data_IF_828626758379
#
_entry.id   IF_828626758379
#
_cell.length_a   1.000
_cell.length_b   1.000
_cell.length_c   1.000
_cell.angle_alpha   90.00
_cell.angle_beta   90.00
_cell.angle_gamma   90.00
#
_symmetry.space_group_name_H-M   'P 1'
#
loop_
_entity.id
_entity.type
_entity.pdbx_description
1 polymer ?
#
# COMPACT_ATOMS: atom_id res chain seq x y z
N UNK A 1 -7.41 13.78 13.85
CA UNK A 1 -6.25 14.19 12.66
C UNK A 1 -5.26 12.87 12.69
N UNK A 2 -5.82 12.32 11.55
CA UNK A 2 -5.05 11.05 11.35
C UNK A 2 -4.06 12.04 10.87
N UNK A 3 -2.35 11.67 11.67
CA UNK A 3 -1.03 12.32 11.09
C UNK A 3 -0.74 11.36 9.67
N UNK A 4 -1.13 11.89 8.30
CA UNK A 4 -1.03 11.12 6.92
C UNK A 4 -0.42 11.81 6.45
N UNK A 5 0.99 11.45 5.68
CA UNK A 5 1.55 12.27 4.54
C UNK A 5 1.39 12.47 3.41
N UNK A 6 -0.20 12.11 3.17
CA UNK A 6 -0.67 11.64 2.01
C UNK A 6 -0.93 12.55 0.66
N UNK A 7 -1.66 14.18 1.13
CA UNK A 7 -1.70 15.12 0.19
C UNK A 7 -0.14 15.81 -0.13
N UNK A 8 0.48 15.94 0.82
CA UNK A 8 1.60 16.14 0.62
C UNK A 8 3.08 15.65 -0.20
N UNK A 9 2.74 13.75 -0.18
CA UNK A 9 3.21 13.05 -1.24
C UNK A 9 2.78 13.09 -2.25
N UNK A 10 1.49 13.35 -2.34
CA UNK A 10 0.68 13.48 -3.90
C UNK A 10 1.38 14.61 -4.32
N UNK A 11 1.56 15.50 -3.91
CA UNK A 11 2.22 16.71 -4.38
C UNK A 11 3.73 16.76 -5.17
N UNK A 12 4.62 16.33 -3.95
CA UNK A 12 5.82 15.75 -4.31
C UNK A 12 5.83 15.10 -5.29
N UNK A 13 5.33 14.02 -5.55
CA UNK A 13 5.63 12.95 -6.61
C UNK A 13 4.86 13.22 -8.07
N UNK A 14 4.10 13.95 -7.90
CA UNK A 14 3.73 14.78 -9.32
C UNK A 14 4.26 15.99 -9.56
N UNK A 15 4.94 16.99 -8.39
CA UNK A 15 6.11 17.34 -9.23
C UNK A 15 7.64 17.00 -9.67
N UNK A 16 8.26 16.14 -8.52
CA UNK A 16 9.10 15.55 -9.36
C UNK A 16 8.91 15.14 -11.10
N UNK A 17 7.99 14.69 -11.72
CA UNK A 17 7.34 14.21 -12.96
C UNK A 17 7.14 15.90 -13.80
N UNK A 18 7.20 17.30 -13.23
CA UNK A 18 6.92 18.21 -13.41
C UNK A 18 5.42 18.25 -13.88
N UNK A 19 4.35 17.43 -13.73
CA UNK A 19 2.65 17.61 -13.72
C UNK A 19 2.00 18.40 -13.65
N UNK A 20 1.15 19.38 -14.05
CA UNK A 20 0.14 19.62 -13.33
C UNK A 20 -0.89 18.52 -12.63
N UNK A 21 -1.51 18.98 -11.37
CA UNK A 21 -2.69 18.52 -10.82
C UNK A 21 -3.61 17.58 -11.91
N UNK A 22 -4.33 18.57 -12.59
CA UNK A 22 -5.12 17.81 -14.18
C UNK A 22 -4.66 16.97 -14.91
N UNK A 23 -3.06 16.88 -15.41
CA UNK A 23 -2.51 16.26 -16.10
C UNK A 23 -2.09 14.58 -15.39
N UNK A 24 -1.78 14.57 -14.21
CA UNK A 24 -1.90 13.30 -12.84
C UNK A 24 -3.20 12.94 -13.13
N UNK A 25 -3.99 13.49 -12.76
CA UNK A 25 -5.37 13.15 -12.63
C UNK A 25 -6.09 12.19 -13.74
N UNK A 26 -5.96 13.04 -14.73
CA UNK A 26 -6.14 12.74 -16.53
C UNK A 26 -5.33 11.56 -16.75
N UNK A 27 -3.88 11.08 -16.08
CA UNK A 27 -3.08 9.67 -16.83
C UNK A 27 -3.76 8.97 -15.99
N UNK A 28 -3.98 8.92 -14.60
CA UNK A 28 -4.59 7.58 -13.94
C UNK A 28 -6.45 7.57 -13.61
N UNK A 29 -6.60 8.36 -14.58
CA UNK A 29 -8.02 8.02 -15.08
C UNK A 29 -8.43 8.61 -13.44
N UNK A 30 -8.77 9.80 -12.63
CA UNK A 30 -8.72 10.34 -11.80
C UNK A 30 -9.73 11.39 -11.82
N UNK A 31 -10.65 12.02 -11.25
CA UNK A 31 -11.10 13.31 -11.65
C UNK A 31 -10.19 14.44 -11.24
N UNK A 32 -9.95 15.70 -12.12
CA UNK A 32 -9.15 16.55 -11.26
C UNK A 32 -9.78 16.81 -9.82
N UNK A 33 -10.89 16.67 -9.71
CA UNK A 33 -11.39 17.92 -8.46
C UNK A 33 -10.84 16.69 -6.91
N UNK A 34 -11.40 15.43 -7.22
CA UNK A 34 -10.98 14.88 -6.25
C UNK A 34 -9.72 14.78 -6.12
N UNK A 35 -8.40 14.39 -7.03
CA UNK A 35 -7.28 14.52 -6.78
C UNK A 35 -6.87 16.23 -6.11
N UNK A 36 -7.67 17.61 -6.77
CA UNK A 36 -7.12 18.91 -5.82
C UNK A 36 -7.58 18.11 -4.18
N UNK A 37 -8.37 17.99 -4.30
CA UNK A 37 -9.04 18.06 -3.19
C UNK A 37 -8.44 16.99 -1.80
N UNK A 38 -7.37 15.76 -2.49
CA UNK A 38 -6.54 14.83 -2.02
C UNK A 38 -5.24 15.27 -1.59
N UNK A 39 -4.80 16.23 -2.73
CA UNK A 39 -3.26 17.14 -2.63
C UNK A 39 -3.14 17.84 -1.55
N UNK A 40 -4.69 18.59 -1.16
CA UNK A 40 -4.95 19.62 -0.12
C UNK A 40 -5.14 19.31 1.23
N UNK A 41 -5.16 17.99 1.32
CA UNK A 41 -5.60 17.55 2.50
C UNK A 41 -7.37 17.66 3.00
N UNK A 42 -8.17 17.89 2.00
CA UNK A 42 -9.31 18.21 2.28
C UNK A 42 -10.64 17.16 2.00
N UNK A 43 -9.83 16.05 1.52
CA UNK A 43 -10.64 14.55 1.60
C UNK A 43 -9.62 13.66 1.41
N UNK A 44 -10.19 12.39 1.67
CA UNK A 44 -9.56 11.46 1.76
C UNK A 44 -9.25 11.09 0.18
N UNK A 45 -9.12 10.00 -0.23
CA UNK A 45 -9.11 8.93 -1.77
C UNK A 45 -9.87 7.65 -1.14
N UNK A 46 -10.51 7.11 -2.20
CA UNK A 46 -11.12 5.94 -1.75
C UNK A 46 -10.23 4.85 -1.94
N UNK A 47 -10.59 3.58 -1.67
CA UNK A 47 -9.25 2.53 -1.68
C UNK A 47 -8.73 1.78 -3.26
N UNK A 48 -9.54 2.75 -4.39
CA UNK A 48 -9.43 2.51 -5.25
C UNK A 48 -8.14 3.55 -6.25
N UNK A 49 -8.64 4.67 -5.41
CA UNK A 49 -8.01 5.55 -5.80
C UNK A 49 -6.30 5.34 -5.09
N UNK A 50 -6.15 4.44 -4.05
CA UNK A 50 -5.25 4.79 -3.13
C UNK A 50 -4.57 3.63 -4.16
N UNK A 51 -4.99 2.61 -4.44
CA UNK A 51 -4.43 1.60 -5.23
C UNK A 51 -4.27 1.65 -6.71
N UNK A 52 -4.84 2.43 -7.02
CA UNK A 52 -4.01 3.41 -8.21
C UNK A 52 -2.69 3.56 -8.39
N UNK A 53 -2.98 4.94 -7.38
CA UNK A 53 -1.40 5.54 -6.63
C UNK A 53 -0.06 4.50 -6.34
N UNK A 54 -0.41 3.59 -5.65
CA UNK A 54 0.16 2.49 -5.12
C UNK A 54 1.36 1.35 -6.45
N UNK A 55 0.11 1.65 -7.79
CA UNK A 55 0.08 0.98 -9.08
C UNK A 55 1.23 2.23 -9.73
N UNK A 56 0.84 2.97 -9.50
CA UNK A 56 1.65 3.93 -10.57
C UNK A 56 2.44 4.57 -10.13
N UNK A 57 3.11 4.37 -9.03
CA UNK A 57 4.33 4.82 -8.08
C UNK A 57 5.46 3.89 -7.66
N UNK A 58 4.72 2.81 -7.89
CA UNK A 58 5.04 1.52 -7.61
C UNK A 58 5.79 1.32 -5.92
N UNK A 59 4.60 2.15 -5.10
CA UNK A 59 4.82 2.14 -3.86
C UNK A 59 3.61 1.51 -3.07
N UNK A 60 4.13 0.76 -2.02
CA UNK A 60 2.73 0.22 -0.82
C UNK A 60 2.17 1.18 -0.39
N UNK A 61 1.04 0.60 -0.20
CA UNK A 61 -0.39 1.81 0.18
C UNK A 61 0.18 2.52 1.37
N UNK A 62 0.94 1.47 2.70
CA UNK A 62 1.81 2.57 3.70
C UNK A 62 2.53 3.58 3.47
N UNK A 63 3.85 3.27 2.80
CA UNK A 63 4.87 3.82 2.28
C UNK A 63 3.94 5.50 1.52
N UNK A 64 3.35 5.17 1.07
CA UNK A 64 2.54 6.29 0.36
C UNK A 64 1.66 7.55 1.34
N UNK A 65 1.43 7.02 2.18
CA UNK A 65 0.08 7.31 2.98
C UNK A 65 1.09 7.85 4.22
N UNK A 66 2.12 6.95 4.97
CA UNK A 66 2.20 7.23 6.10
C UNK A 66 3.60 7.31 6.39
N UNK A 67 4.56 7.37 5.58
CA UNK A 67 6.18 7.94 5.35
C UNK A 67 5.70 8.94 4.33
N UNK A 68 7.01 10.20 5.05
CA UNK A 68 7.19 11.47 4.14
C UNK A 68 8.50 10.69 3.59
N UNK A 69 7.64 11.17 1.91
CA UNK A 69 8.62 11.01 0.72
C UNK A 69 8.97 11.92 0.07
N UNK A 70 10.71 11.86 0.08
CA UNK A 70 11.74 13.05 0.28
C UNK A 70 13.02 12.68 -1.38
N UNK A 71 13.42 13.66 -1.98
CA UNK A 71 14.23 13.97 -3.01
C UNK A 71 15.46 12.82 -2.81
N UNK A 72 15.44 12.37 -1.79
CA UNK A 72 16.34 10.80 -2.04
C UNK A 72 16.05 9.69 -2.13
N UNK A 73 14.52 9.33 -2.57
CA UNK A 73 13.72 8.53 -2.74
C UNK A 73 13.68 8.27 -4.55
N UNK A 74 13.90 6.78 -4.99
CA UNK A 74 14.13 6.45 -6.10
C UNK A 74 13.06 6.15 -6.07
N UNK A 75 12.03 6.84 -7.07
CA UNK A 75 10.37 6.26 -7.08
C UNK A 75 10.27 6.01 -8.52
N UNK A 76 10.07 4.80 -8.68
CA UNK A 76 9.67 3.86 -10.45
C UNK A 76 7.69 4.21 -10.56
N UNK A 77 8.43 5.07 -11.89
CA UNK A 77 7.01 5.48 -12.65
C UNK A 77 6.31 4.22 -13.56
N UNK A 78 5.36 3.58 -13.69
CA UNK A 78 4.77 2.59 -14.30
C UNK A 78 4.07 3.30 -15.06
N UNK A 79 4.44 3.97 -16.21
CA UNK A 79 3.93 4.41 -17.28
C UNK A 79 3.35 2.82 -17.89
N UNK A 80 3.78 2.07 -17.93
CA UNK A 80 3.69 0.99 -19.17
C UNK A 80 2.16 -0.13 -18.43
N UNK A 81 2.03 0.57 -17.12
CA UNK A 81 0.95 0.03 -16.36
C UNK A 81 -0.59 0.87 -16.40
N UNK A 82 -0.55 1.52 -17.07
CA UNK A 82 -1.53 2.99 -17.17
C UNK A 82 -2.91 2.68 -17.51
N UNK A 83 -2.74 1.72 -18.57
CA UNK A 83 -4.13 0.53 -19.43
C UNK A 83 -4.55 -0.10 -18.32
N UNK A 84 -3.58 -1.17 -17.56
CA UNK A 84 -4.32 -1.76 -16.05
C UNK A 84 -4.56 -0.95 -15.33
N UNK A 85 -4.09 0.34 -14.95
CA UNK A 85 -4.80 1.22 -14.22
C UNK A 85 -6.53 1.69 -14.53
N UNK A 86 -6.61 2.04 -15.96
CA UNK A 86 -7.72 2.67 -16.36
C UNK A 86 -8.85 1.53 -16.15
N UNK A 87 -8.30 -0.12 -16.20
CA UNK A 87 -9.13 -1.14 -16.59
C UNK A 87 -9.40 -1.12 -14.63
N UNK A 88 -8.66 -0.83 -13.77
CA UNK A 88 -9.01 -1.61 -12.35
C UNK A 88 -10.50 -0.84 -11.69
N UNK A 89 -11.34 -1.58 -11.00
CA UNK A 89 -12.39 -1.32 -10.86
C UNK A 89 -12.32 -1.66 -9.21
N UNK A 90 -13.32 -1.38 -8.31
CA UNK A 90 -13.67 -1.46 -6.81
C UNK A 90 -13.61 -2.84 -6.74
N UNK A 91 -14.10 -3.65 -6.76
CA UNK A 91 -14.09 -4.90 -6.80
C UNK A 91 -12.86 -5.55 -6.54
N UNK A 92 -11.61 -5.34 -7.55
CA UNK A 92 -10.80 -5.92 -7.58
C UNK A 92 -9.64 -5.23 -6.14
N UNK A 93 -10.15 -4.72 -5.33
CA UNK A 93 -9.40 -4.12 -3.96
C UNK A 93 -10.59 -4.47 -2.56
N UNK A 94 -11.93 -4.33 -3.01
CA UNK A 94 -12.66 -4.88 -1.93
C UNK A 94 -12.92 -6.25 -2.18
N UNK A 95 -12.44 -7.13 -3.27
CA UNK A 95 -12.46 -8.12 -2.79
C UNK A 95 -11.62 -9.01 -2.28
N UNK A 96 -10.39 -8.48 -2.38
CA UNK A 96 -9.26 -9.18 -1.58
C UNK A 96 -9.23 -8.55 0.11
N UNK A 97 -9.41 -7.42 0.10
CA UNK A 97 -10.40 -6.62 1.57
C UNK A 97 -10.90 -7.66 2.47
N UNK A 98 -12.29 -8.15 1.87
CA UNK A 98 -13.49 -9.02 2.58
C UNK A 98 -12.79 -10.31 2.71
N UNK A 99 -12.11 -10.25 1.83
CA UNK A 99 -11.29 -12.35 2.04
C UNK A 99 -10.29 -11.89 3.23
N UNK A 100 -9.74 -11.14 3.19
CA UNK A 100 -8.47 -10.88 3.95
C UNK A 100 -9.01 -10.63 5.49
N UNK A 101 -9.98 -9.49 5.71
CA UNK A 101 -10.80 -9.42 7.05
C UNK A 101 -11.41 -10.93 7.05
N UNK A 102 -12.03 -11.54 6.91
CA UNK A 102 -12.82 -12.56 7.00
C UNK A 102 -11.58 -14.08 7.26
N UNK A 103 -10.37 -13.96 6.60
CA UNK A 103 -9.16 -14.45 7.08
C UNK A 103 -8.89 -14.55 8.46
N UNK A 104 -7.98 -13.08 8.16
CA UNK A 104 -7.36 -12.68 9.96
C UNK A 104 -8.36 -12.88 10.52
N UNK A 105 -9.36 -12.56 10.64
CA UNK A 105 -10.34 -12.87 11.97
C UNK A 105 -10.39 -14.50 12.11
N UNK A 106 -10.38 -15.35 11.32
CA UNK A 106 -10.65 -16.48 11.30
C UNK A 106 -9.72 -17.56 11.89
N UNK A 107 -8.68 -16.76 11.52
CA UNK A 107 -7.06 -17.13 11.95
C UNK A 107 -6.51 -16.50 13.68
N UNK A 108 -7.94 -15.45 14.30
CA UNK A 108 -7.49 -15.45 15.41
C UNK A 108 -8.67 -15.90 15.71
N UNK A 109 -9.64 -16.81 15.73
CA UNK A 109 -10.49 -17.44 16.44
C UNK A 109 -11.70 -16.50 16.95
N UNK A 110 -11.89 -15.77 16.47
CA UNK A 110 -12.91 -14.59 16.49
C UNK A 110 -14.19 -14.03 15.82
N UNK A 111 -15.27 -14.00 16.57
CA UNK A 111 -16.61 -13.39 15.48
C UNK A 111 -16.58 -12.10 15.07
N UNK A 112 -18.02 -12.07 14.31
CA UNK A 112 -17.60 -10.21 13.86
C UNK A 112 -17.69 -9.61 15.12
N UNK A 113 -18.77 -9.89 16.03
CA UNK A 113 -19.05 -9.06 17.10
C UNK A 113 -17.72 -8.72 17.87
N UNK A 114 -17.04 -9.79 18.03
CA UNK A 114 -15.82 -9.61 18.81
C UNK A 114 -14.60 -9.01 18.50
N UNK A 115 -14.19 -9.08 17.02
CA UNK A 115 -13.50 -8.35 16.13
C UNK A 115 -14.17 -6.92 16.23
N UNK A 116 -15.06 -6.90 16.14
CA UNK A 116 -15.61 -4.99 16.30
C UNK A 116 -15.55 -4.38 17.60
N UNK A 117 -15.91 -5.27 18.85
CA UNK A 117 -15.38 -4.48 19.97
C UNK A 117 -13.72 -4.39 20.21
N UNK A 118 -13.18 -5.45 20.12
CA UNK A 118 -11.40 -5.07 20.00
C UNK A 118 -11.12 -3.94 18.99
N UNK A 119 -11.62 -3.58 17.78
CA UNK A 119 -11.41 -2.62 17.00
C UNK A 119 -11.96 -1.20 17.13
N UNK A 120 -13.16 -1.19 18.62
CA UNK A 120 -13.62 -0.25 18.46
C UNK A 120 -15.09 0.15 17.65
N UNK A 121 -15.13 -0.54 16.99
CA UNK A 121 -16.19 -0.14 15.78
C UNK A 121 -17.57 -1.09 15.74
N UNK A 122 -18.75 -0.15 15.41
CA UNK A 122 -19.93 -0.77 15.48
C UNK A 122 -19.83 -2.23 14.39
N UNK A 123 -20.72 -3.03 15.03
CA UNK A 123 -21.06 -4.66 14.33
C UNK A 123 -21.62 -4.04 13.13
N UNK A 124 -22.24 -3.82 12.73
CA UNK A 124 -22.64 -3.47 11.52
C UNK A 124 -21.86 -2.97 10.55
N UNK A 125 -20.96 -1.75 11.15
CA UNK A 125 -19.69 -1.62 10.15
C UNK A 125 -18.41 -2.31 9.90
N UNK A 126 -18.00 -3.12 10.79
CA UNK A 126 -17.22 -4.31 10.42
C UNK A 126 -17.77 -5.56 9.51
N UNK A 127 -19.00 -5.68 10.08
CA UNK A 127 -19.39 -6.73 9.14
C UNK A 127 -19.53 -5.81 7.19
N UNK A 128 -20.00 -4.56 7.61
CA UNK A 128 -19.88 -3.81 6.47
C UNK A 128 -18.88 -4.17 5.27
N UNK A 129 -18.20 -4.05 6.39
CA UNK A 129 -16.22 -3.86 5.39
C UNK A 129 -15.96 -5.67 4.96
N UNK A 130 -16.52 -6.83 5.85
CA UNK A 130 -16.28 -8.04 5.42
C UNK A 130 -16.98 -8.66 4.66
N UNK A 131 -18.29 -7.74 4.15
CA UNK A 131 -18.67 -7.84 3.19
C UNK A 131 -18.88 -7.44 1.96
N UNK A 132 -17.96 -6.17 1.82
CA UNK A 132 -17.88 -5.28 0.44
C UNK A 132 -18.84 -3.74 0.62
N UNK A 133 -19.98 -3.94 1.78
CA UNK A 133 -21.08 -2.74 1.53
C UNK A 133 -20.56 -1.71 2.08
N UNK A 134 -19.21 -1.65 2.73
CA UNK A 134 -18.57 -0.87 2.99
C UNK A 134 -16.75 -0.59 2.75
N UNK A 135 -16.54 0.67 2.85
CA UNK A 135 -15.18 0.97 3.07
C UNK A 135 -14.25 1.69 3.93
N UNK A 136 -13.61 1.04 4.79
CA UNK A 136 -12.94 1.59 5.60
C UNK A 136 -12.01 3.01 5.40
N UNK A 137 -11.89 4.29 6.49
CA UNK A 137 -11.16 5.09 5.96
C UNK A 137 -9.56 4.65 6.47
N UNK A 138 -9.02 5.54 6.21
CA UNK A 138 -7.51 5.28 6.47
C UNK A 138 -7.07 5.24 7.57
N UNK A 139 -7.28 6.10 8.78
CA UNK A 139 -7.85 5.97 10.15
C UNK A 139 -8.18 4.22 10.14
N UNK A 140 -8.96 3.63 9.90
CA UNK A 140 -9.29 2.47 10.24
C UNK A 140 -8.94 1.37 9.39
N UNK A 141 -8.15 1.60 8.48
CA UNK A 141 -6.93 0.42 7.92
C UNK A 141 -5.82 0.65 8.44
N UNK A 142 -5.37 1.32 9.39
CA UNK A 142 -4.42 1.63 9.77
C UNK A 142 -4.21 1.02 11.23
N UNK A 143 -5.85 1.30 11.57
CA UNK A 143 -6.15 0.43 13.20
C UNK A 143 -6.07 -0.91 13.06
N UNK A 144 -6.99 -1.26 11.63
CA UNK A 144 -6.86 -3.27 11.43
C UNK A 144 -5.47 -3.42 11.26
N UNK A 145 -4.56 -2.42 10.56
CA UNK A 145 -3.16 -2.92 9.87
C UNK A 145 -2.26 -3.52 10.84
N UNK A 146 -2.55 -2.65 12.09
CA UNK A 146 -1.76 -3.06 13.29
C UNK A 146 -2.53 -3.85 14.34
N UNK A 147 -3.27 -3.89 14.31
CA UNK A 147 -4.52 -5.21 15.17
C UNK A 147 -3.74 -6.28 14.52
N UNK A 148 -3.73 -6.25 13.49
CA UNK A 148 -3.24 -7.52 12.71
C UNK A 148 -1.39 -7.92 12.34
N UNK A 149 -0.64 -7.16 12.84
CA UNK A 149 0.47 -7.28 12.73
C UNK A 149 0.66 -7.63 11.25
N UNK A 150 -0.27 -6.74 9.76
CA UNK A 150 0.24 -6.53 8.55
C UNK A 150 0.38 -4.82 8.12
N UNK A 151 0.33 -5.42 6.99
CA UNK A 151 0.14 -3.50 6.36
C UNK A 151 -0.87 -3.11 5.71
N UNK A 152 -1.62 -1.95 5.32
CA UNK A 152 -2.52 -1.51 3.95
C UNK A 152 -2.37 -2.63 2.86
N UNK A 153 -1.20 -2.12 2.54
CA UNK A 153 -0.95 -2.71 1.37
C UNK A 153 -1.15 -4.44 1.55
N UNK A 154 -1.35 -5.38 2.23
CA UNK A 154 -1.41 -6.59 2.71
C UNK A 154 -2.77 -7.03 2.86
N UNK A 155 -3.63 -5.64 3.71
CA UNK A 155 -4.99 -6.05 3.56
C UNK A 155 -5.81 -5.88 2.13
N UNK A 156 -5.10 -4.86 1.28
CA UNK A 156 -5.98 -4.36 0.38
C UNK A 156 -5.26 -5.31 -1.37
N UNK A 157 -4.32 -6.51 -1.05
CA UNK A 157 -4.01 -7.31 -2.24
C UNK A 157 -4.19 -9.34 -1.85
N UNK A 158 -4.88 -9.94 -2.81
CA UNK A 158 -4.17 -11.54 -2.36
C UNK A 158 -3.60 -11.77 -1.65
N UNK A 159 -3.63 -12.69 -0.72
CA UNK A 159 -3.00 -13.67 0.16
C UNK A 159 -2.00 -12.65 0.91
N UNK A 160 -2.74 -11.49 2.21
CA UNK A 160 -2.03 -11.11 3.24
C UNK A 160 -1.56 -11.79 4.08
N UNK A 161 0.00 -11.13 4.31
CA UNK A 161 0.92 -12.93 4.95
C UNK A 161 0.73 -11.74 6.48
N UNK A 162 0.39 -13.15 6.90
CA UNK A 162 0.32 -13.02 8.77
C UNK A 162 1.47 -13.33 8.70
N UNK A 163 2.08 -11.79 9.16
CA UNK A 163 3.70 -12.36 9.86
C UNK A 163 3.57 -12.23 11.25
N UNK A 164 3.75 -12.94 11.67
CA UNK A 164 4.40 -13.69 13.00
C UNK A 164 5.58 -13.38 14.01
N UNK A 165 5.50 -12.90 15.07
CA UNK A 165 6.93 -12.48 15.53
C UNK A 165 7.85 -12.57 14.79
N UNK A 166 8.66 -13.41 15.08
CA UNK A 166 9.58 -14.08 14.65
C UNK A 166 9.94 -13.92 13.00
N UNK A 167 9.01 -13.56 12.56
CA UNK A 167 8.91 -13.62 11.12
C UNK A 167 9.10 -11.75 10.87
N UNK A 168 8.43 -10.99 11.51
CA UNK A 168 8.87 -9.74 11.44
C UNK A 168 9.83 -9.42 12.08
N UNK A 169 10.59 -10.04 13.35
CA UNK A 169 11.81 -9.83 13.47
C UNK A 169 12.62 -9.84 12.65
N UNK A 170 12.90 -10.82 11.94
CA UNK A 170 13.89 -11.74 10.53
C UNK A 170 13.58 -10.59 9.49
N UNK A 171 12.42 -10.17 9.37
CA UNK A 171 12.41 -8.82 8.04
C UNK A 171 12.85 -7.77 8.48
N UNK A 172 12.58 -7.48 9.66
CA UNK A 172 13.41 -5.79 10.03
C UNK A 172 14.89 -6.23 10.47
N UNK A 173 15.03 -6.95 10.99
CA UNK A 173 16.69 -7.07 10.65
C UNK A 173 17.36 -7.18 9.40
N UNK A 174 16.90 -7.99 8.40
CA UNK A 174 17.06 -8.20 6.83
C UNK A 174 16.82 -6.60 6.13
N UNK A 175 15.79 -5.81 6.29
CA UNK A 175 15.72 -4.38 6.01
C UNK A 175 16.21 -3.58 6.56
N UNK A 176 16.81 -3.61 7.93
CA UNK A 176 17.54 -2.62 8.14
C UNK A 176 19.04 -3.25 7.76
N UNK A 177 19.09 -3.74 7.81
CA UNK A 177 20.59 -4.51 6.78
C UNK A 177 20.88 -4.33 5.61
N UNK A 178 19.92 -4.21 4.80
CA UNK A 178 20.01 -4.19 3.41
C UNK A 178 20.04 -2.38 3.35
N UNK A 179 19.25 -1.50 3.94
CA UNK A 179 19.21 -0.31 4.07
C UNK A 179 20.57 0.22 4.23
N UNK A 180 21.41 0.40 5.82
CA UNK A 180 22.83 -0.13 6.01
C UNK A 180 23.71 0.10 5.03
N UNK A 181 23.74 -1.39 4.13
CA UNK A 181 24.75 -1.46 3.07
C UNK A 181 24.07 -0.55 2.00
N UNK A 182 22.88 -0.56 1.86
CA UNK A 182 22.53 0.38 0.57
C UNK A 182 23.20 1.59 0.30
N UNK A 183 22.92 2.01 1.61
CA UNK A 183 23.59 3.66 1.70
C UNK A 183 24.94 3.89 2.04
N UNK A 184 25.60 2.71 2.16
CA UNK A 184 26.88 2.87 1.73
C UNK A 184 27.63 2.93 0.63
N UNK A 185 27.06 2.69 -0.41
CA UNK A 185 27.19 2.28 -1.79
C UNK A 185 26.94 3.84 -2.38
N UNK A 186 27.93 4.11 -3.31
CA UNK A 186 27.83 5.69 -3.94
C UNK A 186 26.36 5.91 -5.13
N UNK A 187 26.20 6.73 -4.81
CA UNK A 187 24.46 6.83 -5.58
C UNK A 187 24.61 6.64 -6.84
N UNK A 188 25.66 6.58 -7.38
CA UNK A 188 25.87 6.33 -9.18
C UNK A 188 25.42 4.85 -9.37
N UNK A 189 25.74 3.91 -8.29
CA UNK A 189 25.69 2.62 -7.99
C UNK A 189 24.87 2.13 -7.59
N UNK A 190 23.80 2.89 -7.03
CA UNK A 190 22.29 2.06 -6.20
C UNK A 190 21.92 1.63 -7.30
N UNK A 191 21.28 2.45 -8.63
CA UNK A 191 20.33 1.65 -9.23
C UNK A 191 20.68 0.43 -10.28
N UNK A 192 22.14 0.58 -10.10
CA UNK A 192 22.65 -1.12 -10.86
C UNK A 192 22.53 -1.93 -9.89
N UNK A 193 22.87 -1.68 -8.84
CA UNK A 193 22.68 -2.75 -7.60
C UNK A 193 21.23 -3.24 -7.22
N UNK A 194 20.46 -2.48 -6.95
CA UNK A 194 18.79 -3.11 -6.90
C UNK A 194 18.72 -3.73 -8.26
N UNK A 195 18.64 -3.26 -8.94
CA UNK A 195 18.43 -4.09 -10.32
C UNK A 195 19.10 -5.65 -10.04
N UNK A 196 20.48 -5.51 -10.01
CA UNK A 196 21.46 -6.95 -9.72
C UNK A 196 19.94 -7.90 -8.81
N UNK A 197 20.22 -7.15 -8.00
CA UNK A 197 19.68 -7.93 -6.03
C UNK A 197 17.92 -8.56 -6.69
N UNK A 198 17.13 -7.84 -7.37
CA UNK A 198 15.88 -7.83 -8.02
C UNK A 198 16.56 -9.71 -8.66
N UNK A 199 17.14 -9.26 -9.99
CA UNK A 199 17.46 -10.35 -10.73
C UNK A 199 18.06 -11.50 -10.12
N UNK A 200 18.69 -11.57 -9.30
CA UNK A 200 19.33 -12.28 -8.14
C UNK A 200 18.06 -13.05 -7.42
N UNK A 201 17.48 -12.00 -6.81
CA UNK A 201 16.08 -12.92 -5.88
C UNK A 201 15.41 -14.01 -7.43
N UNK A 202 14.65 -13.28 -8.25
CA UNK A 202 13.81 -13.92 -9.22
C UNK A 202 14.84 -15.40 -9.68
N UNK A 203 15.89 -15.17 -9.83
CA UNK A 203 17.21 -16.55 -10.36
C UNK A 203 16.76 -17.94 -9.07
N UNK A 204 16.76 -17.11 -7.52
CA UNK A 204 16.82 -18.12 -6.53
C UNK A 204 15.29 -18.65 -6.42
N UNK A 205 14.41 -17.80 -6.59
CA UNK A 205 12.73 -18.33 -6.29
C UNK A 205 12.79 -19.41 -7.86
N UNK A 206 12.88 -19.00 -8.73
CA UNK A 206 12.97 -20.20 -9.73
C UNK A 206 13.90 -21.57 -9.48
N UNK A 207 15.01 -21.15 -9.37
CA UNK A 207 15.63 -22.14 -8.66
C UNK A 207 14.93 -23.30 -7.68
N UNK A 208 14.56 -22.74 -7.15
CA UNK A 208 13.82 -23.45 -5.23
C UNK A 208 12.43 -23.92 -5.90
N UNK A 209 11.78 -23.56 -7.15
CA UNK A 209 10.59 -24.44 -7.83
C UNK A 209 11.19 -25.30 -8.87
N UNK A 210 11.64 -26.19 -7.39
CA UNK A 210 11.67 -27.46 -8.41
C UNK A 210 10.84 -29.10 -7.54
N UNK A 211 10.01 -29.23 -8.48
CA UNK A 211 9.17 -30.34 -8.04
C UNK A 211 8.49 -30.09 -6.70
#
# INVERSE_FOLDING_TARGET
MTNTFLGQNLKYLRNSQKLTQKELASRIDISYYAYNNWENDLREPDLLSLKKFSIYYDLLIDELVNTQIISSDSIEIQNQKLDMIKKLEKKDVLKPLEENLKRLRSLKGLSRKKIAEELNTPYSTYAGWENGFREPDISTLNNIASYYKVSINDLLNPEAAVRDEDTLKLISRLSKNLFETYISVPDEHRAELEKKLIAYMNEFKSQKKIK
#
